data_IF_188812177881
#
_entry.id   IF_188812177881
#
_cell.length_a   1.000
_cell.length_b   1.000
_cell.length_c   1.000
_cell.angle_alpha   90.00
_cell.angle_beta   90.00
_cell.angle_gamma   90.00
#
_symmetry.space_group_name_H-M   'P 1'
#
loop_
_entity.id
_entity.type
_entity.pdbx_description
1 polymer ?
#
# COMPACT_ATOMS: atom_id res chain seq x y z
N UNK A 1 -46.64 -8.69 -22.21
CA UNK A 1 -46.95 -7.69 -23.68
C UNK A 1 -45.65 -6.94 -23.06
N UNK A 2 -44.95 -6.59 -24.50
CA UNK A 2 -43.69 -6.17 -25.20
C UNK A 2 -42.16 -6.74 -24.74
N UNK A 3 -41.96 -7.12 -26.12
CA UNK A 3 -40.28 -7.22 -26.56
C UNK A 3 -39.63 -5.92 -26.75
N UNK A 4 -38.75 -5.75 -26.97
CA UNK A 4 -37.54 -5.34 -28.05
C UNK A 4 -35.98 -5.12 -26.86
N UNK A 5 -34.81 -5.55 -27.02
CA UNK A 5 -34.11 -5.87 -28.17
C UNK A 5 -33.45 -5.02 -29.03
N UNK A 6 -32.32 -4.39 -28.75
CA UNK A 6 -31.33 -4.53 -30.34
C UNK A 6 -29.71 -4.18 -29.61
N UNK A 7 -28.95 -4.83 -30.05
CA UNK A 7 -27.05 -4.51 -30.00
C UNK A 7 -27.21 -4.28 -31.51
N UNK A 8 -25.77 -3.43 -31.40
CA UNK A 8 -24.93 -3.42 -32.92
C UNK A 8 -23.77 -4.00 -32.47
N UNK A 9 -23.28 -4.83 -33.22
CA UNK A 9 -21.62 -4.97 -33.48
C UNK A 9 -21.54 -4.63 -34.45
N UNK A 10 -20.29 -3.72 -34.83
CA UNK A 10 -19.64 -3.82 -36.37
C UNK A 10 -18.63 -4.36 -36.20
N UNK A 11 -19.00 -5.85 -37.36
CA UNK A 11 -17.93 -6.01 -38.33
C UNK A 11 -17.70 -5.58 -39.51
N UNK A 12 -16.90 -6.05 -40.36
CA UNK A 12 -16.51 -5.01 -41.87
C UNK A 12 -15.26 -5.57 -42.32
N UNK A 13 -14.64 -6.43 -42.89
CA UNK A 13 -13.54 -7.40 -42.98
C UNK A 13 -13.00 -6.78 -44.89
N UNK A 14 -12.21 -7.66 -45.66
CA UNK A 14 -11.33 -6.82 -46.12
C UNK A 14 -11.20 -6.71 -47.11
N UNK A 15 -10.44 -6.17 -48.26
CA UNK A 15 -9.77 -6.86 -49.51
C UNK A 15 -8.21 -5.49 -49.63
N UNK A 16 -7.56 -6.38 -50.44
CA UNK A 16 -7.27 -7.12 -51.25
C UNK A 16 -6.49 -6.67 -52.88
N UNK A 17 -5.24 -6.64 -52.95
CA UNK A 17 -4.29 -6.88 -53.91
C UNK A 17 -3.82 -5.95 -55.18
N UNK A 18 -2.75 -5.46 -55.03
CA UNK A 18 -1.86 -5.27 -56.43
C UNK A 18 -2.05 -4.30 -57.35
N UNK A 19 -0.51 -4.11 -57.78
CA UNK A 19 0.04 -3.52 -58.58
C UNK A 19 0.41 -2.03 -59.45
N UNK A 20 1.71 -1.86 -59.60
CA UNK A 20 2.08 -1.70 -60.99
C UNK A 20 3.53 -0.70 -60.24
N UNK A 21 4.79 -1.17 -60.72
CA UNK A 21 5.53 -1.11 -62.12
C UNK A 21 6.49 0.03 -62.13
N UNK A 22 7.91 -0.34 -61.50
CA UNK A 22 9.05 -0.70 -62.55
C UNK A 22 9.62 1.20 -62.51
N UNK A 23 11.18 1.30 -62.62
CA UNK A 23 12.12 1.16 -62.82
C UNK A 23 13.55 1.91 -62.44
N UNK A 24 13.99 1.35 -61.69
CA UNK A 24 15.78 1.94 -61.76
C UNK A 24 16.12 2.96 -61.73
N UNK A 25 17.07 3.77 -60.96
CA UNK A 25 18.57 4.07 -61.12
C UNK A 25 19.39 4.59 -60.22
N UNK A 26 20.86 3.95 -60.13
CA UNK A 26 21.95 4.67 -59.42
C UNK A 26 21.81 5.54 -58.58
N UNK A 27 22.65 5.41 -57.16
CA UNK A 27 23.38 6.69 -56.19
C UNK A 27 23.82 5.63 -55.02
N UNK A 28 25.31 5.13 -55.26
CA UNK A 28 26.26 4.91 -54.12
C UNK A 28 26.54 6.02 -53.15
N UNK A 29 26.12 5.92 -51.91
CA UNK A 29 26.39 6.73 -50.86
C UNK A 29 26.88 5.75 -49.68
N UNK A 30 27.70 5.59 -49.36
CA UNK A 30 28.46 4.76 -47.74
C UNK A 30 27.92 5.95 -46.76
N UNK A 31 27.51 5.57 -45.79
CA UNK A 31 27.40 6.05 -44.51
C UNK A 31 26.38 4.98 -43.21
N UNK A 32 27.99 5.24 -42.32
CA UNK A 32 28.34 4.46 -41.40
C UNK A 32 27.25 3.66 -40.47
N UNK A 33 27.12 2.30 -41.06
CA UNK A 33 26.58 1.85 -39.76
C UNK A 33 26.97 1.90 -38.25
N UNK A 34 26.97 2.84 -37.47
CA UNK A 34 27.36 2.48 -36.16
C UNK A 34 26.61 1.78 -35.23
N UNK A 35 27.21 0.62 -34.74
CA UNK A 35 26.11 -0.23 -33.78
C UNK A 35 25.10 0.47 -33.14
N UNK A 36 23.76 0.27 -32.81
CA UNK A 36 23.40 1.42 -31.85
C UNK A 36 23.60 0.27 -30.76
N UNK A 37 24.33 0.12 -29.66
CA UNK A 37 24.52 -0.25 -28.54
C UNK A 37 23.22 -0.29 -28.08
N UNK A 38 22.38 -0.95 -28.05
CA UNK A 38 21.17 -0.97 -26.82
C UNK A 38 21.61 -0.96 -25.73
N UNK A 39 21.82 -0.13 -25.03
CA UNK A 39 21.49 0.11 -23.51
C UNK A 39 20.54 -0.77 -22.75
N UNK A 40 21.59 -2.12 -22.02
CA UNK A 40 20.18 -2.52 -21.67
C UNK A 40 19.08 -1.91 -20.59
N UNK A 41 18.06 -2.15 -20.66
CA UNK A 41 17.18 -1.60 -19.78
C UNK A 41 17.70 -0.82 -18.33
N UNK A 42 18.16 -0.36 -17.85
CA UNK A 42 18.37 0.09 -16.49
C UNK A 42 17.32 -0.44 -15.80
N UNK A 43 17.31 -1.93 -15.40
CA UNK A 43 16.38 -2.53 -13.81
C UNK A 43 16.90 -1.70 -12.67
N UNK A 44 15.85 -0.31 -12.53
CA UNK A 44 16.05 0.18 -11.36
C UNK A 44 15.74 -0.53 -10.23
N UNK A 45 16.95 -0.78 -9.32
CA UNK A 45 16.57 -1.78 -8.30
C UNK A 45 15.16 -1.39 -7.83
N UNK A 46 14.55 -2.83 -7.83
CA UNK A 46 13.33 -3.12 -7.65
C UNK A 46 13.93 -2.78 -5.61
N UNK A 47 12.51 -1.83 -5.25
CA UNK A 47 12.08 -1.86 -4.11
C UNK A 47 12.17 -2.70 -3.19
N UNK A 48 12.80 -3.40 -2.29
CA UNK A 48 12.65 -4.65 -1.37
C UNK A 48 11.28 -4.84 -0.85
N UNK A 49 10.44 -5.51 -0.83
CA UNK A 49 8.71 -5.46 -0.19
C UNK A 49 9.05 -5.16 1.00
N UNK A 50 8.61 -4.27 1.49
CA UNK A 50 8.18 -4.32 2.81
C UNK A 50 7.17 -5.28 3.59
N UNK A 51 8.41 -5.91 4.63
CA UNK A 51 8.03 -6.81 5.63
C UNK A 51 7.70 -6.10 6.81
N UNK A 52 6.31 -6.05 7.13
CA UNK A 52 5.85 -5.70 8.44
C UNK A 52 5.88 -6.31 9.75
N UNK A 53 6.32 -8.03 9.85
CA UNK A 53 6.43 -8.90 10.59
C UNK A 53 7.60 -9.10 11.08
N UNK A 54 8.70 -8.32 10.34
CA UNK A 54 10.07 -8.06 10.99
C UNK A 54 10.59 -6.66 11.68
N UNK A 55 9.53 -5.84 11.49
CA UNK A 55 9.48 -4.28 12.32
C UNK A 55 9.50 -4.33 13.89
N UNK A 56 8.87 -5.89 14.46
CA UNK A 56 9.50 -5.55 16.16
C UNK A 56 9.88 -6.75 16.14
N UNK A 57 11.08 -6.92 16.88
CA UNK A 57 11.45 -7.46 17.47
C UNK A 57 11.12 -8.23 18.64
N UNK A 58 11.61 -9.01 19.64
CA UNK A 58 10.95 -9.49 20.70
C UNK A 58 10.76 -8.83 22.02
N UNK A 59 11.78 -7.65 22.34
CA UNK A 59 11.80 -6.81 23.03
C UNK A 59 10.67 -5.55 22.86
N UNK A 60 10.68 -5.20 21.78
CA UNK A 60 10.14 -4.59 21.05
C UNK A 60 8.45 -4.62 21.07
N UNK A 61 8.22 -6.33 20.83
CA UNK A 61 6.65 -7.17 20.85
C UNK A 61 6.81 -6.86 22.38
N UNK A 62 7.51 -7.34 23.55
CA UNK A 62 7.26 -7.09 24.58
C UNK A 62 6.71 -5.93 25.47
N UNK A 63 7.44 -4.84 24.65
CA UNK A 63 6.72 -3.68 25.35
C UNK A 63 5.50 -2.88 24.66
N UNK A 64 5.05 -3.50 23.68
CA UNK A 64 3.39 -3.43 23.05
C UNK A 64 2.77 -4.21 23.27
N UNK A 65 2.75 -5.03 24.90
CA UNK A 65 2.06 -6.49 25.09
C UNK A 65 2.04 -7.67 24.35
N UNK A 66 3.27 -7.96 23.45
CA UNK A 66 2.97 -8.86 22.86
C UNK A 66 3.60 -10.00 23.27
N UNK A 67 3.14 -11.18 23.24
CA UNK A 67 4.23 -12.37 23.71
C UNK A 67 4.30 -13.59 22.66
N UNK A 68 3.36 -13.44 21.90
CA UNK A 68 3.38 -14.26 20.49
C UNK A 68 4.40 -13.34 19.27
N UNK A 69 4.53 -14.26 18.09
CA UNK A 69 5.29 -13.88 17.29
C UNK A 69 4.23 -13.75 16.03
N UNK A 70 4.30 -12.50 14.98
CA UNK A 70 3.31 -11.95 14.07
C UNK A 70 3.09 -12.96 13.48
N UNK A 71 2.47 -12.89 12.62
CA UNK A 71 1.97 -13.97 12.01
C UNK A 71 1.67 -13.21 10.03
N UNK A 72 2.32 -13.56 9.26
CA UNK A 72 2.26 -12.54 7.49
C UNK A 72 0.59 -12.96 7.11
N UNK A 73 0.12 -11.93 6.24
CA UNK A 73 -1.04 -11.60 6.21
C UNK A 73 -1.11 -10.79 5.25
N UNK A 74 -2.73 -10.73 4.08
CA UNK A 74 -3.14 -9.94 3.15
C UNK A 74 -4.17 -9.00 3.72
N UNK A 75 -3.95 -8.08 3.55
CA UNK A 75 -5.42 -7.05 3.82
C UNK A 75 -5.93 -6.26 2.38
N UNK A 76 -6.47 -6.65 1.81
CA UNK A 76 -7.03 -6.09 0.43
C UNK A 76 -5.84 -5.97 -0.67
N UNK A 77 -5.06 -6.90 -0.42
CA UNK A 77 -3.70 -7.00 -1.76
C UNK A 77 -2.47 -6.14 -1.03
N UNK A 78 -2.87 -5.44 0.36
CA UNK A 78 -1.30 -4.75 1.13
C UNK A 78 -0.79 -6.10 1.99
N UNK A 79 0.31 -6.10 2.26
CA UNK A 79 1.37 -7.26 3.26
C UNK A 79 1.17 -6.66 4.62
N UNK A 80 0.43 -7.44 5.48
CA UNK A 80 0.18 -7.00 6.81
C UNK A 80 0.98 -8.05 7.72
N UNK A 81 0.95 -7.95 9.03
CA UNK A 81 1.54 -8.70 9.81
C UNK A 81 0.38 -8.40 10.86
N UNK A 82 0.21 -9.41 11.53
CA UNK A 82 -1.51 -10.19 12.50
C UNK A 82 -0.53 -10.73 13.64
N UNK A 83 -0.90 -9.93 14.73
CA UNK A 83 -0.37 -10.42 16.14
C UNK A 83 -1.80 -10.72 17.04
N UNK A 84 -2.46 -11.73 17.63
CA UNK A 84 -3.23 -12.13 18.07
C UNK A 84 -2.66 -12.04 19.82
N UNK A 85 -2.71 -11.37 20.52
CA UNK A 85 -1.72 -11.67 22.28
C UNK A 85 -3.86 -12.55 22.87
N UNK A 86 -3.66 -13.47 23.01
CA UNK A 86 -4.52 -14.47 24.53
C UNK A 86 -5.21 -13.53 25.30
N UNK A 87 -6.49 -13.43 25.07
CA UNK A 87 -7.09 -12.76 26.37
C UNK A 87 -6.83 -11.39 26.46
N UNK A 88 -6.18 -10.35 25.39
CA UNK A 88 -6.07 -9.55 25.31
C UNK A 88 -6.78 -8.51 24.01
N UNK A 89 -6.21 -9.42 23.05
CA UNK A 89 -6.92 -9.15 21.98
C UNK A 89 -5.76 -8.44 20.49
N UNK A 90 -6.26 -8.14 19.26
CA UNK A 90 -4.98 -7.78 17.94
C UNK A 90 -4.21 -6.66 18.08
N UNK A 91 -3.57 -7.20 17.31
CA UNK A 91 -3.05 -5.72 16.50
C UNK A 91 -2.56 -6.22 15.29
N UNK A 92 -2.79 -5.69 13.84
CA UNK A 92 -2.61 -5.87 12.84
C UNK A 92 -1.83 -4.72 12.15
N UNK A 93 -0.33 -4.83 11.69
CA UNK A 93 0.52 -3.57 11.11
C UNK A 93 0.56 -3.89 9.48
N UNK A 94 -0.40 -3.07 8.73
CA UNK A 94 -0.59 -2.86 7.27
C UNK A 94 -0.38 -2.22 6.78
N UNK A 95 0.98 -1.74 5.58
CA UNK A 95 1.46 -1.05 4.62
C UNK A 95 0.47 -1.20 3.19
N UNK A 96 -0.01 0.23 3.38
CA UNK A 96 -0.74 0.65 2.32
C UNK A 96 0.21 1.43 1.22
N UNK A 97 0.33 0.62 -0.16
CA UNK A 97 0.63 1.76 -0.64
C UNK A 97 0.23 2.50 -1.89
N UNK A 98 -0.94 2.32 -1.64
CA UNK A 98 -2.33 3.41 -2.55
C UNK A 98 -3.28 4.07 -1.66
N UNK A 99 -2.85 4.73 -0.32
CA UNK A 99 -3.77 5.48 0.29
C UNK A 99 -2.35 6.02 1.31
N UNK A 100 -2.66 7.58 1.23
CA UNK A 100 -1.72 8.06 2.15
C UNK A 100 -2.31 8.63 3.33
N UNK A 101 -1.90 8.77 4.57
CA UNK A 101 -2.81 9.84 5.64
C UNK A 101 -3.64 10.83 5.21
N UNK A 102 -3.80 11.80 4.32
CA UNK A 102 -4.45 12.41 3.75
C UNK A 102 -5.51 12.15 3.18
N UNK A 103 -5.63 11.19 2.50
CA UNK A 103 -6.77 10.43 1.89
C UNK A 103 -7.84 9.80 2.86
N UNK A 104 -7.32 9.40 4.18
CA UNK A 104 -8.61 8.98 5.45
C UNK A 104 -9.24 9.89 6.57
N UNK A 105 -8.17 11.58 6.32
CA UNK A 105 -8.42 12.44 6.65
C UNK A 105 -10.11 13.18 6.40
N UNK A 106 -9.69 12.89 4.79
CA UNK A 106 -11.08 13.56 3.93
C UNK A 106 -12.68 13.04 4.51
N UNK A 107 -12.49 11.82 5.07
CA UNK A 107 -13.51 11.10 4.88
C UNK A 107 -14.35 10.52 6.39
N UNK A 108 -13.30 10.86 7.69
CA UNK A 108 -13.96 10.24 8.99
C UNK A 108 -14.46 11.16 10.07
N UNK A 109 -14.91 11.03 10.60
CA UNK A 109 -15.19 12.37 11.92
C UNK A 109 -14.70 11.82 12.99
N UNK A 110 -14.10 11.02 13.66
CA UNK A 110 -13.02 10.68 14.59
C UNK A 110 -11.85 10.56 14.80
N UNK A 111 -11.34 11.59 13.68
CA UNK A 111 -9.59 11.47 13.25
C UNK A 111 -9.17 12.44 14.34
N UNK A 112 -7.79 11.87 14.77
CA UNK A 112 -6.87 13.04 15.57
C UNK A 112 -5.96 12.93 14.64
N UNK A 113 -5.17 14.23 14.70
CA UNK A 113 -3.78 14.44 14.03
C UNK A 113 -2.82 14.65 14.96
N UNK A 114 -1.65 14.06 14.77
CA UNK A 114 -0.61 13.81 15.79
C UNK A 114 0.75 13.41 14.88
N UNK A 115 1.82 13.55 15.63
CA UNK A 115 3.33 12.97 15.30
C UNK A 115 3.99 12.12 16.06
N UNK A 116 3.95 11.26 15.18
CA UNK A 116 5.06 9.87 15.69
C UNK A 116 6.34 10.21 15.45
N UNK A 117 7.43 10.24 16.12
CA UNK A 117 8.74 10.47 15.49
C UNK A 117 8.84 11.49 14.60
N UNK A 118 9.35 11.32 13.43
CA UNK A 118 9.38 12.37 12.31
C UNK A 118 8.49 12.61 11.40
N UNK A 119 7.01 11.41 11.92
CA UNK A 119 5.75 11.44 10.63
C UNK A 119 4.80 12.00 11.51
N UNK A 120 4.20 12.72 10.21
CA UNK A 120 2.63 13.26 10.68
C UNK A 120 1.92 11.61 10.50
N UNK A 121 1.28 11.56 11.47
CA UNK A 121 -0.11 10.55 11.78
C UNK A 121 -1.24 10.89 12.23
N UNK A 122 -2.38 10.08 12.07
CA UNK A 122 -3.54 10.24 12.31
C UNK A 122 -3.65 9.15 13.29
N UNK A 123 -4.75 9.74 14.58
CA UNK A 123 -5.28 8.07 15.21
C UNK A 123 -6.86 8.40 14.95
N UNK A 124 -7.31 7.34 14.94
CA UNK A 124 -9.00 7.06 14.44
C UNK A 124 -9.37 6.12 15.52
N UNK A 125 -10.72 6.75 16.41
CA UNK A 125 -11.44 5.82 17.88
C UNK A 125 -12.87 6.44 17.68
N UNK A 126 -13.76 5.83 17.90
CA UNK A 126 -15.38 6.20 18.64
C UNK A 126 -14.68 6.15 19.95
N UNK A 127 -14.52 7.56 20.66
CA UNK A 127 -14.09 7.02 21.86
C UNK A 127 -15.65 6.89 23.13
N UNK A 128 -16.45 7.71 22.66
CA UNK A 128 -18.05 7.75 22.61
C UNK A 128 -18.62 6.08 22.59
N UNK A 129 -18.47 5.73 21.52
CA UNK A 129 -18.90 4.02 21.62
C UNK A 129 -18.05 2.81 22.67
N UNK A 130 -16.90 3.75 22.77
CA UNK A 130 -15.98 2.73 23.75
C UNK A 130 -16.02 1.26 23.38
N UNK A 131 -15.39 1.08 21.62
CA UNK A 131 -15.83 -0.99 21.13
C UNK A 131 -14.35 -1.20 21.36
N UNK A 132 -13.16 -0.71 21.83
CA UNK A 132 -12.56 -1.31 22.36
C UNK A 132 -11.42 -1.46 20.85
N UNK A 133 -11.74 -0.69 20.39
CA UNK A 133 -10.88 -0.13 18.60
C UNK A 133 -10.06 0.89 18.66
N UNK A 134 -9.22 0.58 17.59
CA UNK A 134 -8.23 2.19 17.47
C UNK A 134 -7.43 1.78 16.71
N UNK A 135 -7.31 2.42 15.62
CA UNK A 135 -6.42 2.58 14.46
C UNK A 135 -5.31 4.15 14.50
N UNK A 136 -4.22 3.62 14.31
CA UNK A 136 -3.13 4.55 14.01
C UNK A 136 -2.20 4.54 12.95
N UNK A 137 -2.56 5.97 11.99
CA UNK A 137 -1.77 5.61 10.76
C UNK A 137 -0.69 6.60 10.37
N UNK A 138 0.57 5.67 9.88
CA UNK A 138 1.48 7.02 10.15
C UNK A 138 2.06 7.65 8.15
N UNK A 139 2.43 8.34 8.21
CA UNK A 139 2.25 8.84 6.53
C UNK A 139 3.76 8.38 5.89
N UNK A 140 3.78 7.66 5.09
CA UNK A 140 5.05 6.94 4.39
C UNK A 140 5.58 7.91 3.26
N UNK A 141 4.79 8.44 2.86
CA UNK A 141 4.69 9.26 1.66
C UNK A 141 3.32 10.06 1.43
N UNK A 142 3.32 10.84 0.48
CA UNK A 142 1.90 11.31 -0.16
C UNK A 142 0.99 10.73 -0.47
N UNK A 143 1.15 9.38 -0.98
CA UNK A 143 0.20 7.92 -1.32
C UNK A 143 0.08 7.05 -0.60
N UNK A 144 0.70 6.87 0.21
CA UNK A 144 1.63 5.73 1.20
C UNK A 144 1.38 6.18 2.70
N UNK A 145 0.24 4.99 3.17
CA UNK A 145 0.79 4.72 5.03
C UNK A 145 1.22 3.51 5.48
N UNK A 146 1.39 3.34 6.64
CA UNK A 146 1.11 2.35 7.30
C UNK A 146 0.15 2.37 8.39
N UNK A 147 -0.64 1.53 8.76
CA UNK A 147 -2.13 1.00 9.61
C UNK A 147 -1.54 0.21 10.65
N UNK A 148 -1.95 0.58 11.85
CA UNK A 148 -1.85 0.33 13.02
C UNK A 148 -3.11 0.08 13.71
N UNK A 149 -4.13 -1.15 13.45
CA UNK A 149 -4.91 -1.69 13.90
C UNK A 149 -4.75 -2.11 14.97
N UNK A 150 -5.70 -1.64 16.70
CA UNK A 150 -5.64 -2.55 17.27
C UNK A 150 -7.37 -2.99 18.05
N UNK A 151 -7.38 -4.08 18.16
CA UNK A 151 -8.64 -4.44 19.16
C UNK A 151 -8.71 -5.01 20.61
N UNK A 152 -9.11 -4.84 21.49
CA UNK A 152 -9.32 -5.31 22.39
C UNK A 152 -9.84 -6.97 22.43
N UNK A 153 -9.75 -7.70 22.97
CA UNK A 153 -10.78 -8.91 22.76
C UNK A 153 -12.16 -8.86 23.29
N UNK A 154 -13.04 -8.20 24.66
CA UNK A 154 -13.73 -8.11 24.77
C UNK A 154 -14.59 -6.70 23.72
N UNK A 155 -14.05 -6.03 23.00
CA UNK A 155 -14.21 -5.23 22.55
C UNK A 155 -14.85 -3.54 23.65
N UNK A 156 -13.96 -3.60 24.50
CA UNK A 156 -14.50 -2.11 25.34
C UNK A 156 -12.60 -1.75 25.99
N UNK A 157 -12.73 -0.84 26.17
CA UNK A 157 -11.41 0.02 26.22
C UNK A 157 -10.73 1.11 25.59
N UNK A 158 -11.59 1.30 24.77
CA UNK A 158 -10.91 2.79 23.62
C UNK A 158 -9.75 3.09 24.02
N UNK A 159 -9.67 3.79 25.16
CA UNK A 159 -8.45 4.16 25.57
C UNK A 159 -7.50 3.30 25.80
N UNK A 160 -7.19 1.76 26.31
CA UNK A 160 -5.79 1.25 26.45
C UNK A 160 -6.19 0.64 24.89
N UNK A 161 -6.35 0.65 23.80
CA UNK A 161 -6.54 0.05 22.26
C UNK A 161 -5.72 1.29 21.99
N UNK A 162 -6.14 2.83 22.34
CA UNK A 162 -4.94 4.15 21.47
C UNK A 162 -3.50 3.81 22.18
N UNK A 163 -3.71 3.54 23.26
CA UNK A 163 -2.55 3.62 23.73
C UNK A 163 -1.29 2.81 23.59
N UNK A 164 -1.94 1.44 23.09
CA UNK A 164 -0.74 -0.06 22.59
C UNK A 164 -0.82 0.50 21.52
N UNK A 165 -1.78 1.14 20.58
CA UNK A 165 -1.17 1.36 18.83
C UNK A 165 -0.65 2.28 19.12
N UNK A 166 -0.52 3.31 20.01
CA UNK A 166 0.37 4.16 19.79
C UNK A 166 1.95 4.17 19.92
N UNK A 167 1.84 3.20 21.13
CA UNK A 167 3.29 2.44 21.05
C UNK A 167 3.58 1.48 20.67
N UNK A 168 2.52 0.69 19.69
CA UNK A 168 3.22 0.14 18.23
C UNK A 168 3.73 0.91 17.31
N UNK A 169 3.00 2.17 17.44
CA UNK A 169 3.63 3.50 15.89
C UNK A 169 4.51 3.66 16.29
N UNK A 170 5.15 4.09 17.92
CA UNK A 170 6.16 4.24 18.13
C UNK A 170 7.59 3.57 17.72
N UNK A 171 7.14 2.30 17.92
CA UNK A 171 8.10 1.08 17.65
C UNK A 171 8.61 0.60 16.46
N UNK A 172 7.59 0.84 15.35
CA UNK A 172 7.50 0.49 14.18
C UNK A 172 8.27 2.06 13.40
N UNK A 173 7.69 3.65 13.62
CA UNK A 173 8.33 4.33 12.89
C UNK A 173 9.87 4.35 12.53
N UNK A 174 11.09 4.08 13.12
CA UNK A 174 12.55 3.61 12.94
C UNK A 174 12.58 2.98 11.82
N UNK A 175 11.83 1.68 12.12
CA UNK A 175 11.76 0.22 11.34
C UNK A 175 11.27 1.05 9.30
N UNK A 176 10.99 2.04 9.31
CA UNK A 176 9.98 3.04 8.24
C UNK A 176 11.35 3.76 6.45
N UNK A 177 11.26 3.68 5.92
CA UNK A 177 11.78 4.02 4.67
C UNK A 177 11.98 5.57 5.17
N UNK A 178 12.91 6.41 5.34
CA UNK A 178 12.34 7.78 4.74
C UNK A 178 11.90 8.40 3.64
N UNK A 179 11.03 9.11 3.59
CA UNK A 179 10.35 9.38 2.89
C UNK A 179 10.83 10.03 1.96
N UNK A 180 10.52 10.51 0.81
CA UNK A 180 11.14 10.73 -0.23
C UNK A 180 10.33 11.81 -0.35
N UNK A 181 11.29 12.90 -0.49
CA UNK A 181 10.71 14.49 -0.65
C UNK A 181 10.11 14.60 -1.96
#
# INVERSE_FOLDING_TARGET
MLVAGCGQAVGGDPRGDAAQGDTAEGGTAQDDTRPTRSAPPSSAPSAEPLDPCAWLDPADRSTAGLSVAGEPRDVAGAPACDYTEPGVGGVTITVDDASGVADLEAGADDVERLRIGARDAVRMADRAADDGTCAVVLATGPGSSVHIDVSSVDFTDTASSCERATTVAELVEPELPRRAE
#
